data_IF_913688601078
#
_entry.id   IF_913688601078
#
_cell.length_a   1.000
_cell.length_b   1.000
_cell.length_c   1.000
_cell.angle_alpha   90.00
_cell.angle_beta   90.00
_cell.angle_gamma   90.00
#
_symmetry.space_group_name_H-M   'P 1'
#
loop_
_entity.id
_entity.type
_entity.pdbx_description
1 polymer ?
#
# COMPACT_ATOMS: atom_id res chain seq x y z
N UNK A 1 -8.34 -12.38 14.61
CA UNK A 1 -7.00 -11.36 14.24
C UNK A 1 -6.27 -12.02 12.46
N UNK A 2 -6.50 -10.41 11.94
CA UNK A 2 -6.28 -10.08 10.35
C UNK A 2 -4.53 -10.73 10.78
N UNK A 3 -4.35 -11.87 9.52
CA UNK A 3 -2.76 -12.11 9.84
C UNK A 3 -1.55 -10.59 8.59
N UNK A 4 -0.95 -10.03 9.68
CA UNK A 4 -0.43 -9.50 8.67
C UNK A 4 0.48 -9.60 7.13
N UNK A 5 0.08 -8.96 6.73
CA UNK A 5 0.87 -9.00 5.29
C UNK A 5 2.37 -8.71 5.57
N UNK A 6 3.14 -9.46 5.53
CA UNK A 6 4.59 -9.03 5.52
C UNK A 6 5.31 -8.47 3.80
N UNK A 7 4.33 -9.01 3.17
CA UNK A 7 4.88 -8.30 1.54
C UNK A 7 4.47 -6.88 1.50
N UNK A 8 3.01 -6.88 1.78
CA UNK A 8 1.89 -5.43 1.69
C UNK A 8 2.92 -4.10 2.51
N UNK A 9 3.07 -4.85 3.59
CA UNK A 9 3.28 -4.12 4.57
C UNK A 9 5.09 -3.16 4.06
N UNK A 10 5.73 -4.24 3.45
CA UNK A 10 7.55 -3.83 3.00
C UNK A 10 7.12 -2.57 1.78
N UNK A 11 5.85 -3.27 0.80
CA UNK A 11 5.85 -2.06 -0.57
C UNK A 11 5.52 -0.55 0.42
N UNK A 12 4.71 -0.58 0.82
CA UNK A 12 3.69 0.64 1.74
C UNK A 12 5.16 1.18 2.76
N UNK A 13 5.84 0.43 3.51
CA UNK A 13 6.85 1.00 4.23
C UNK A 13 7.80 1.69 2.84
N UNK A 14 8.40 0.82 1.72
CA UNK A 14 9.46 1.64 0.89
C UNK A 14 9.16 2.72 0.55
N UNK A 15 7.56 2.79 0.08
CA UNK A 15 7.24 4.10 -0.33
C UNK A 15 7.03 5.36 0.58
N UNK A 16 6.45 4.62 1.75
CA UNK A 16 6.64 5.83 3.27
C UNK A 16 7.53 6.34 3.24
N UNK A 17 8.54 5.92 2.98
CA UNK A 17 10.24 6.19 3.48
C UNK A 17 10.75 6.95 2.42
N UNK A 18 10.31 6.86 1.41
CA UNK A 18 10.38 7.80 0.08
C UNK A 18 9.88 9.26 0.20
N UNK A 19 8.80 8.95 0.81
CA UNK A 19 8.12 10.28 1.30
C UNK A 19 7.31 10.41 0.06
N UNK A 20 7.54 9.33 -0.78
CA UNK A 20 5.63 8.97 -2.11
C UNK A 20 4.37 8.68 -1.56
N UNK A 21 3.41 9.00 -2.09
CA UNK A 21 2.35 8.62 -1.98
C UNK A 21 1.68 7.21 -2.90
N UNK A 22 0.79 7.01 -2.92
CA UNK A 22 0.23 6.02 -3.91
C UNK A 22 0.36 6.25 -5.16
N UNK A 23 0.35 7.37 -5.75
CA UNK A 23 1.13 7.98 -7.09
C UNK A 23 1.99 7.07 -7.83
N UNK A 24 3.36 7.29 -7.01
CA UNK A 24 4.26 6.51 -7.01
C UNK A 24 4.02 4.27 -7.09
N UNK A 25 3.24 4.20 -6.98
CA UNK A 25 2.58 2.44 -6.95
C UNK A 25 2.56 2.11 -8.68
N UNK A 26 4.22 2.01 -9.41
CA UNK A 26 3.86 1.51 -10.52
C UNK A 26 3.82 0.20 -10.94
N UNK A 27 3.17 -0.95 -11.75
CA UNK A 27 3.35 -1.93 -11.74
C UNK A 27 4.79 -2.75 -11.91
N UNK A 28 5.90 -1.89 -11.95
CA UNK A 28 7.17 -2.35 -11.63
C UNK A 28 7.37 -2.50 -10.69
N UNK A 29 7.48 -1.54 -9.28
CA UNK A 29 7.26 -1.29 -8.07
C UNK A 29 6.60 -2.66 -7.41
N UNK A 30 5.20 -2.89 -7.79
CA UNK A 30 4.86 -3.75 -7.10
C UNK A 30 5.01 -5.49 -7.98
N UNK A 31 5.31 -5.58 -8.96
CA UNK A 31 6.23 -6.44 -9.41
C UNK A 31 7.56 -7.22 -8.40
N UNK A 32 7.94 -6.18 -8.41
CA UNK A 32 9.16 -6.61 -7.18
C UNK A 32 8.66 -7.02 -5.65
N UNK A 33 8.04 -7.02 -5.34
CA UNK A 33 7.37 -7.75 -3.84
C UNK A 33 6.22 -9.19 -4.29
N UNK A 34 6.57 -9.78 -3.61
CA UNK A 34 5.83 -11.19 -3.68
C UNK A 34 4.17 -11.18 -3.17
N UNK A 35 3.62 -10.12 -3.70
CA UNK A 35 2.01 -9.68 -3.35
C UNK A 35 0.90 -10.42 -4.41
N UNK A 36 0.35 -10.89 -3.97
CA UNK A 36 -1.11 -11.51 -4.25
C UNK A 36 -1.80 -10.95 -4.85
N UNK A 37 -2.53 -11.70 -5.94
CA UNK A 37 -3.41 -10.60 -6.74
C UNK A 37 -4.60 -9.24 -6.09
N UNK A 38 -5.09 -10.39 -5.18
CA UNK A 38 -6.34 -8.99 -4.50
C UNK A 38 -5.08 -8.24 -4.13
N UNK A 39 -3.77 -7.90 -3.58
CA UNK A 39 -2.98 -7.04 -2.80
C UNK A 39 -2.77 -6.34 -3.76
N UNK A 40 -2.80 -6.59 -4.59
CA UNK A 40 -2.40 -5.90 -6.27
C UNK A 40 -3.70 -4.69 -6.61
N UNK A 41 -4.65 -5.79 -6.63
CA UNK A 41 -5.68 -5.02 -7.15
C UNK A 41 -6.02 -3.80 -5.88
N UNK A 42 -6.13 -4.42 -4.55
CA UNK A 42 -6.15 -3.02 -3.16
C UNK A 42 -5.40 -1.79 -3.68
N UNK A 43 -4.47 -2.34 -3.68
CA UNK A 43 -2.97 -1.30 -4.09
C UNK A 43 -3.45 -0.17 -5.50
N UNK A 44 -3.72 -0.82 -6.33
CA UNK A 44 -4.43 -0.48 -7.64
C UNK A 44 -5.32 0.84 -7.93
N UNK A 45 -6.56 -0.17 -6.89
CA UNK A 45 -7.83 0.54 -6.33
C UNK A 45 -7.93 2.04 -5.64
N UNK A 46 -6.40 1.71 -4.96
CA UNK A 46 -6.43 2.28 -3.33
C UNK A 46 -7.83 2.17 -2.39
N UNK A 47 -7.69 1.38 -2.43
CA UNK A 47 -9.02 0.51 -1.36
C UNK A 47 -8.55 0.12 -0.46
N UNK A 48 -8.29 1.28 0.57
CA UNK A 48 -7.91 1.86 1.55
C UNK A 48 -8.34 0.33 2.80
N UNK A 49 -9.75 0.02 2.74
CA UNK A 49 -10.50 -1.32 3.39
C UNK A 49 -10.06 -1.72 2.97
N UNK A 50 -9.73 -2.51 1.75
CA UNK A 50 -9.72 -4.14 1.46
C UNK A 50 -8.21 -4.09 1.96
N UNK A 51 -7.62 -3.19 2.05
CA UNK A 51 -5.56 -3.10 2.50
C UNK A 51 -5.67 -3.38 3.69
N UNK A 52 -6.70 -2.88 4.69
CA UNK A 52 -7.09 -3.33 6.25
C UNK A 52 -7.38 -4.65 6.29
N UNK A 53 -8.29 -4.90 5.71
CA UNK A 53 -8.58 -6.64 5.78
C UNK A 53 -7.71 -7.61 5.26
N UNK A 54 -6.86 -7.14 4.73
CA UNK A 54 -5.28 -7.55 3.92
C UNK A 54 -4.32 -7.92 4.87
N UNK A 55 -4.43 -7.18 5.97
CA UNK A 55 -3.56 -7.27 7.24
C UNK A 55 -2.56 -6.09 7.19
N UNK A 56 -2.68 -4.95 5.81
CA UNK A 56 -1.72 -3.74 6.06
C UNK A 56 -1.51 -3.00 7.02
N UNK A 57 -0.54 -2.39 7.29
CA UNK A 57 -0.66 -1.47 8.66
C UNK A 57 -1.22 0.01 8.50
N UNK A 58 -2.35 0.02 9.22
CA UNK A 58 -3.19 1.26 9.55
C UNK A 58 -2.51 2.70 9.31
N UNK A 59 -1.33 2.83 10.04
CA UNK A 59 -0.46 3.71 10.02
C UNK A 59 0.26 4.37 8.74
N UNK A 60 0.99 2.97 7.90
CA UNK A 60 1.46 3.08 6.76
C UNK A 60 0.02 3.25 5.53
N UNK A 61 -0.80 3.18 5.31
CA UNK A 61 -1.90 3.52 4.56
C UNK A 61 -2.23 4.74 4.54
N UNK A 62 -2.26 5.32 5.97
CA UNK A 62 -2.49 6.58 6.09
C UNK A 62 -1.47 7.46 5.63
N UNK A 63 0.03 7.08 5.57
CA UNK A 63 1.00 7.75 5.31
C UNK A 63 1.33 7.96 3.49
N UNK A 64 0.99 6.38 2.84
CA UNK A 64 1.08 6.40 1.36
C UNK A 64 -0.45 6.87 0.87
N UNK A 65 -1.60 7.16 1.04
CA UNK A 65 -2.89 7.07 0.72
C UNK A 65 -3.37 8.07 0.95
N UNK A 66 -2.82 9.11 1.97
CA UNK A 66 -3.51 10.39 2.25
C UNK A 66 -3.72 11.33 0.65
N UNK A 67 -4.64 12.01 1.35
CA UNK A 67 -5.16 13.13 -0.11
C UNK A 67 -4.01 13.94 0.03
N UNK A 68 -3.93 14.39 -1.51
CA UNK A 68 -2.98 15.04 -1.64
C UNK A 68 -3.81 17.10 -1.42
N UNK A 69 -3.73 17.92 -0.55
CA UNK A 69 -4.27 18.92 -0.11
C UNK A 69 -3.28 19.91 -1.42
N UNK A 70 -4.64 20.11 -2.38
CA UNK A 70 -3.70 21.18 -3.29
C UNK A 70 -3.74 22.61 -2.82
N UNK A 71 -2.69 22.89 -2.63
CA UNK A 71 -2.78 24.50 -2.03
C UNK A 71 -3.45 25.35 -3.79
#
# INVERSE_FOLDING_TARGET
MSKISYPLNKILTAIARQHLLKDALTDEEMAGHELGDAERAALKAGDIVRLYELGANPYLIRRVFRRRFTI
#
